data_IF_284904903491
#
_entry.id   IF_284904903491
#
_cell.length_a   1.000
_cell.length_b   1.000
_cell.length_c   1.000
_cell.angle_alpha   90.00
_cell.angle_beta   90.00
_cell.angle_gamma   90.00
#
_symmetry.space_group_name_H-M   'P 1'
#
loop_
_entity.id
_entity.type
_entity.pdbx_description
1 polymer ?
#
# COMPACT_ATOMS: atom_id res chain seq x y z
N UNK A 1 -34.15 -21.48 -84.80
CA UNK A 1 -32.87 -22.16 -83.83
C UNK A 1 -33.04 -23.71 -83.80
N UNK A 2 -32.41 -24.28 -83.86
CA UNK A 2 -32.41 -26.27 -83.85
C UNK A 2 -32.89 -26.46 -82.30
N UNK A 3 -33.52 -27.36 -81.97
CA UNK A 3 -33.91 -27.86 -80.75
C UNK A 3 -33.12 -28.31 -79.74
N UNK A 4 -31.76 -28.75 -80.39
CA UNK A 4 -30.54 -28.92 -79.66
C UNK A 4 -30.48 -28.18 -79.08
N UNK A 5 -30.12 -26.60 -79.23
CA UNK A 5 -29.73 -25.47 -78.19
C UNK A 5 -30.67 -25.46 -77.13
N UNK A 6 -32.21 -25.62 -77.40
CA UNK A 6 -32.88 -25.04 -76.09
C UNK A 6 -32.80 -26.41 -74.85
N UNK A 7 -32.65 -27.51 -75.72
CA UNK A 7 -32.39 -28.92 -74.59
C UNK A 7 -30.85 -28.68 -73.80
N UNK A 8 -30.21 -27.88 -73.99
CA UNK A 8 -28.89 -27.60 -73.47
C UNK A 8 -29.29 -26.46 -72.36
N UNK A 9 -29.63 -25.57 -72.99
CA UNK A 9 -30.20 -24.09 -71.77
C UNK A 9 -30.69 -25.17 -70.75
N UNK A 10 -32.12 -25.99 -71.03
CA UNK A 10 -32.68 -26.34 -70.10
C UNK A 10 -32.25 -27.30 -68.73
N UNK A 11 -31.00 -27.70 -69.43
CA UNK A 11 -30.40 -28.66 -68.85
C UNK A 11 -29.22 -27.78 -67.80
N UNK A 12 -29.10 -26.95 -67.88
CA UNK A 12 -27.79 -25.75 -67.73
C UNK A 12 -29.05 -25.11 -66.69
N UNK A 13 -30.00 -24.41 -67.02
CA UNK A 13 -30.84 -24.27 -65.68
C UNK A 13 -31.41 -24.84 -64.42
N UNK A 14 -31.81 -26.31 -64.64
CA UNK A 14 -31.79 -27.13 -64.26
C UNK A 14 -31.03 -27.78 -63.22
N UNK A 15 -28.97 -27.48 -64.04
CA UNK A 15 -28.09 -28.02 -63.05
C UNK A 15 -27.97 -26.36 -62.25
N UNK A 16 -27.94 -25.16 -62.31
CA UNK A 16 -28.05 -24.05 -61.93
C UNK A 16 -29.10 -24.09 -60.71
N UNK A 17 -30.01 -24.52 -60.78
CA UNK A 17 -31.13 -24.24 -59.84
C UNK A 17 -30.80 -25.47 -58.69
N UNK A 18 -30.46 -26.92 -58.93
CA UNK A 18 -30.28 -27.41 -58.23
C UNK A 18 -28.90 -27.41 -57.45
N UNK A 19 -27.69 -26.77 -57.46
CA UNK A 19 -26.57 -26.26 -57.57
C UNK A 19 -27.17 -25.20 -56.25
N UNK A 20 -28.23 -23.98 -56.83
CA UNK A 20 -28.43 -23.16 -55.98
C UNK A 20 -29.18 -23.37 -54.38
N UNK A 21 -30.27 -24.61 -54.15
CA UNK A 21 -31.18 -25.45 -53.95
C UNK A 21 -30.13 -25.97 -52.70
N UNK A 22 -28.70 -27.00 -53.74
CA UNK A 22 -27.74 -27.22 -52.57
C UNK A 22 -26.75 -26.71 -51.57
N UNK A 23 -26.35 -25.13 -52.35
CA UNK A 23 -26.14 -24.03 -51.40
C UNK A 23 -27.03 -23.85 -50.65
N UNK A 24 -28.43 -23.34 -50.72
CA UNK A 24 -29.12 -22.84 -49.67
C UNK A 24 -29.27 -23.58 -48.05
N UNK A 25 -29.30 -24.91 -48.41
CA UNK A 25 -29.51 -26.34 -47.81
C UNK A 25 -28.50 -26.01 -46.47
N UNK A 26 -27.12 -26.60 -47.54
CA UNK A 26 -25.83 -25.80 -46.63
C UNK A 26 -25.81 -24.62 -45.87
N UNK A 27 -25.77 -23.51 -46.25
CA UNK A 27 -25.41 -22.19 -45.46
C UNK A 27 -26.62 -21.90 -43.93
N UNK A 28 -28.47 -23.00 -44.35
CA UNK A 28 -29.12 -22.63 -43.29
C UNK A 28 -28.95 -23.22 -42.22
N UNK A 29 -28.40 -24.63 -42.49
CA UNK A 29 -27.90 -25.05 -41.34
C UNK A 29 -26.64 -25.06 -40.19
N UNK A 30 -25.59 -23.89 -40.90
CA UNK A 30 -24.79 -24.14 -39.67
C UNK A 30 -24.77 -21.94 -39.40
N UNK A 31 -25.90 -21.22 -39.38
CA UNK A 31 -26.42 -20.14 -39.01
C UNK A 31 -26.88 -20.46 -37.32
N UNK A 32 -26.70 -21.86 -36.84
CA UNK A 32 -27.04 -21.74 -35.52
C UNK A 32 -26.71 -23.13 -34.57
N UNK A 33 -25.48 -22.79 -34.20
CA UNK A 33 -24.73 -23.12 -33.40
C UNK A 33 -25.29 -23.43 -31.83
N UNK A 34 -26.06 -23.76 -31.10
CA UNK A 34 -26.84 -23.28 -29.84
C UNK A 34 -25.43 -23.47 -29.03
N UNK A 35 -24.80 -23.70 -29.13
CA UNK A 35 -23.31 -23.94 -28.18
C UNK A 35 -22.80 -22.15 -28.04
N UNK A 36 -22.52 -21.62 -29.61
CA UNK A 36 -21.97 -20.26 -29.44
C UNK A 36 -22.86 -19.68 -28.69
N UNK A 37 -24.21 -19.71 -28.71
CA UNK A 37 -25.23 -18.69 -28.01
C UNK A 37 -24.65 -19.07 -26.63
N UNK A 38 -24.33 -20.38 -26.11
CA UNK A 38 -24.11 -20.75 -24.93
C UNK A 38 -22.91 -19.90 -24.07
N UNK A 39 -21.70 -20.00 -25.04
CA UNK A 39 -20.86 -19.96 -24.78
C UNK A 39 -20.42 -18.39 -24.87
N UNK A 40 -21.52 -17.50 -25.70
CA UNK A 40 -21.79 -15.93 -25.11
C UNK A 40 -22.03 -15.45 -24.03
N UNK A 41 -23.08 -16.33 -24.22
CA UNK A 41 -24.06 -15.65 -22.66
C UNK A 41 -23.03 -16.22 -20.97
N UNK A 42 -22.02 -17.35 -21.51
CA UNK A 42 -20.65 -17.80 -20.12
C UNK A 42 -19.88 -16.66 -20.11
N UNK A 43 -19.54 -16.35 -21.02
CA UNK A 43 -18.38 -14.81 -20.91
C UNK A 43 -18.84 -13.66 -20.65
N UNK A 44 -19.92 -13.27 -21.32
CA UNK A 44 -21.03 -12.08 -20.39
C UNK A 44 -21.11 -12.18 -19.00
N UNK A 45 -21.75 -13.65 -18.51
CA UNK A 45 -21.40 -13.62 -17.16
C UNK A 45 -20.43 -13.71 -16.22
N UNK A 46 -19.25 -14.07 -16.70
CA UNK A 46 -18.09 -14.12 -16.51
C UNK A 46 -17.47 -12.68 -16.28
N UNK A 47 -17.25 -12.12 -17.32
CA UNK A 47 -17.34 -10.86 -17.17
C UNK A 47 -18.38 -9.58 -16.55
N UNK A 48 -19.42 -10.24 -16.57
CA UNK A 48 -19.94 -9.26 -15.15
C UNK A 48 -19.19 -9.71 -13.61
N UNK A 49 -19.60 -10.66 -13.58
CA UNK A 49 -18.95 -11.26 -12.17
C UNK A 49 -17.53 -10.82 -12.05
N UNK A 50 -16.48 -10.89 -12.89
CA UNK A 50 -15.00 -10.36 -12.55
C UNK A 50 -15.40 -8.83 -12.68
N UNK A 51 -16.13 -8.37 -12.72
CA UNK A 51 -15.80 -6.73 -12.99
C UNK A 51 -16.65 -6.51 -11.43
N UNK A 52 -17.88 -6.87 -10.89
CA UNK A 52 -18.16 -6.90 -9.66
C UNK A 52 -17.15 -7.66 -8.68
N UNK A 53 -16.48 -8.42 -9.13
CA UNK A 53 -15.52 -8.85 -7.88
C UNK A 53 -14.27 -8.21 -7.61
N UNK A 54 -14.11 -7.64 -8.86
CA UNK A 54 -12.54 -6.77 -9.18
C UNK A 54 -12.55 -4.80 -8.78
N UNK A 55 -14.25 -4.87 -8.67
CA UNK A 55 -14.05 -3.72 -8.31
C UNK A 55 -14.77 -4.19 -6.41
N UNK A 56 -15.42 -5.22 -6.29
CA UNK A 56 -15.22 -5.42 -4.68
C UNK A 56 -14.00 -4.53 -3.89
N UNK A 57 -13.49 -6.21 -4.41
CA UNK A 57 -11.92 -6.14 -4.11
C UNK A 57 -10.96 -4.79 -3.88
N UNK A 58 -10.84 -4.37 -5.47
CA UNK A 58 -10.03 -3.06 -4.99
C UNK A 58 -11.08 -1.90 -3.87
N UNK A 59 -12.34 -1.45 -3.86
CA UNK A 59 -12.84 -0.76 -3.12
C UNK A 59 -12.36 -1.52 -1.35
N UNK A 60 -12.03 -2.39 -1.54
CA UNK A 60 -11.82 -2.98 -0.30
C UNK A 60 -10.31 -3.06 0.04
N UNK A 61 -9.96 -3.28 -0.69
CA UNK A 61 -8.28 -2.86 -0.82
C UNK A 61 -7.95 -1.34 -0.39
N UNK A 62 -8.59 -0.29 -1.06
CA UNK A 62 -8.94 1.02 -0.94
C UNK A 62 -9.16 1.56 0.71
N UNK A 63 -10.05 0.74 0.91
CA UNK A 63 -10.30 1.02 2.56
C UNK A 63 -9.55 0.69 3.32
N UNK A 64 -8.79 -0.53 3.01
CA UNK A 64 -7.63 -1.17 4.06
C UNK A 64 -6.55 -0.61 3.88
N UNK A 65 -5.85 0.19 2.42
CA UNK A 65 -4.93 1.14 2.60
C UNK A 65 -4.93 2.45 3.38
N UNK A 66 -6.22 2.91 3.18
CA UNK A 66 -6.53 3.71 3.76
C UNK A 66 -6.63 4.07 5.08
N UNK A 67 -6.89 3.26 6.01
CA UNK A 67 -7.10 2.84 7.31
C UNK A 67 -5.49 2.37 7.67
N UNK A 68 -4.72 1.93 6.90
CA UNK A 68 -3.53 1.98 7.24
C UNK A 68 -2.47 3.27 7.03
N UNK A 69 -2.92 3.60 6.21
CA UNK A 69 -2.34 5.15 6.13
C UNK A 69 -2.63 6.60 7.05
N UNK A 70 -3.87 6.37 7.38
CA UNK A 70 -4.30 6.94 8.81
C UNK A 70 -3.45 7.05 10.02
N UNK A 71 -3.36 5.20 10.10
CA UNK A 71 -2.80 4.66 11.90
C UNK A 71 -1.25 5.48 11.30
N UNK A 72 -0.59 5.18 10.07
CA UNK A 72 0.83 5.62 9.77
C UNK A 72 1.18 7.09 10.02
N UNK A 73 0.13 8.10 9.89
CA UNK A 73 -0.37 9.51 10.44
C UNK A 73 -0.20 10.04 11.51
N UNK A 74 -0.67 8.93 12.29
CA UNK A 74 -1.21 9.33 13.72
C UNK A 74 0.17 8.87 14.40
N UNK A 75 0.64 7.66 13.85
CA UNK A 75 2.49 7.43 14.28
C UNK A 75 3.19 8.63 14.17
N UNK A 76 3.59 9.02 12.70
CA UNK A 76 4.01 10.12 12.17
C UNK A 76 3.84 11.12 12.93
N UNK A 77 2.68 11.47 13.47
CA UNK A 77 2.41 12.64 14.37
C UNK A 77 2.58 12.71 15.70
N UNK A 78 2.51 11.77 16.48
CA UNK A 78 3.17 11.23 17.92
C UNK A 78 4.97 11.24 17.70
N UNK A 79 5.61 10.87 16.41
CA UNK A 79 6.93 10.93 16.22
C UNK A 79 7.50 12.08 16.35
N UNK A 80 6.66 13.28 15.67
CA UNK A 80 6.91 14.69 15.14
C UNK A 80 6.70 15.14 16.14
N UNK A 81 6.11 15.39 17.38
CA UNK A 81 6.06 15.70 18.72
C UNK A 81 6.83 14.97 19.57
N UNK A 82 7.26 14.11 19.48
CA UNK A 82 8.33 13.65 20.46
C UNK A 82 9.64 14.05 20.10
N UNK A 83 9.82 13.92 18.64
CA UNK A 83 11.09 14.44 18.39
C UNK A 83 11.74 16.05 18.88
N UNK A 84 10.29 16.76 18.73
CA UNK A 84 10.38 18.13 18.77
C UNK A 84 10.49 18.48 20.67
N UNK A 85 9.79 17.44 21.73
CA UNK A 85 10.22 17.41 22.51
C UNK A 85 11.73 16.84 22.90
N UNK A 86 12.38 16.10 22.00
CA UNK A 86 13.75 15.66 22.07
C UNK A 86 14.63 16.50 21.90
N UNK A 87 14.38 17.67 20.93
CA UNK A 87 14.90 18.63 20.57
C UNK A 87 15.00 19.51 21.91
N UNK A 88 13.92 19.93 22.46
CA UNK A 88 14.38 20.54 23.70
C UNK A 88 14.93 20.46 24.78
N UNK A 89 15.35 19.36 24.90
CA UNK A 89 15.62 18.25 25.88
C UNK A 89 17.36 18.11 25.29
N UNK A 90 17.74 18.06 23.81
CA UNK A 90 18.72 18.54 23.43
C UNK A 90 19.59 19.41 23.77
N UNK A 91 18.70 20.61 23.54
CA UNK A 91 19.03 21.92 23.78
C UNK A 91 19.37 22.23 25.08
N UNK A 92 18.59 21.86 25.86
CA UNK A 92 18.87 21.97 27.71
C UNK A 92 20.02 20.62 28.09
N UNK A 93 20.51 20.02 27.45
CA UNK A 93 21.49 19.16 27.79
C UNK A 93 22.50 20.13 27.55
N UNK A 94 22.90 20.32 26.16
CA UNK A 94 23.56 21.67 25.94
C UNK A 94 24.10 22.61 27.03
N UNK A 95 22.78 23.28 27.41
CA UNK A 95 23.08 24.68 28.40
C UNK A 95 23.47 24.20 29.35
N UNK A 96 23.06 22.49 29.75
CA UNK A 96 23.40 21.81 31.08
C UNK A 96 25.28 21.66 31.30
N UNK A 97 25.80 21.21 29.69
CA UNK A 97 27.33 21.38 29.83
C UNK A 97 28.17 22.23 29.74
N UNK A 98 27.30 23.46 28.95
CA UNK A 98 28.07 24.79 28.84
C UNK A 98 27.94 25.20 30.70
N UNK A 99 26.98 24.87 31.59
CA UNK A 99 26.81 25.13 32.79
C UNK A 99 27.85 24.27 33.52
N UNK A 100 28.32 23.45 33.40
CA UNK A 100 29.02 22.86 33.79
C UNK A 100 30.66 22.70 32.64
N UNK A 101 30.95 23.26 31.85
CA UNK A 101 32.10 24.20 31.73
C UNK A 101 32.40 25.23 33.03
N UNK A 102 31.34 26.04 33.34
CA UNK A 102 32.18 26.96 34.52
C UNK A 102 32.73 26.13 35.50
N UNK A 103 34.16 26.77 35.76
CA UNK A 103 35.22 26.47 36.68
C UNK A 103 34.87 26.53 37.93
N UNK A 104 34.00 27.77 39.00
CA UNK A 104 33.34 27.57 40.23
C UNK A 104 31.87 26.69 39.89
N UNK A 105 31.51 26.61 39.43
CA UNK A 105 29.87 25.97 39.21
C UNK A 105 30.28 24.14 39.19
N UNK A 106 31.53 23.59 38.21
CA UNK A 106 31.82 22.15 38.67
C UNK A 106 32.62 22.22 39.75
N UNK A 107 33.53 23.11 39.98
CA UNK A 107 33.97 23.24 41.68
C UNK A 107 32.67 23.02 42.87
N UNK A 108 31.90 23.53 42.32
CA UNK A 108 30.74 23.89 44.05
C UNK A 108 30.16 22.31 43.89
N UNK A 109 29.84 21.87 42.76
CA UNK A 109 29.09 20.33 42.62
C UNK A 109 30.04 19.47 42.93
N UNK A 110 31.06 19.49 42.16
CA UNK A 110 32.28 18.64 42.71
C UNK A 110 32.66 18.42 44.23
N UNK A 111 32.52 19.64 44.82
CA UNK A 111 33.09 19.48 46.25
C UNK A 111 31.52 19.00 47.00
N UNK A 112 30.27 19.35 46.60
CA UNK A 112 29.35 18.48 47.63
C UNK A 112 29.26 17.39 47.26
N UNK A 113 29.05 16.63 45.95
CA UNK A 113 29.48 15.32 45.65
C UNK A 113 30.94 14.59 46.71
N UNK A 114 31.53 15.11 46.36
CA UNK A 114 32.86 14.86 47.53
C UNK A 114 32.54 15.08 49.06
N UNK A 115 32.20 15.82 49.47
CA UNK A 115 31.54 15.10 50.61
C UNK A 115 30.19 14.69 50.93
N UNK A 116 29.12 14.78 50.09
CA UNK A 116 28.21 13.24 50.60
C UNK A 116 29.15 11.72 50.04
N UNK A 117 30.05 11.49 49.19
CA UNK A 117 31.11 10.48 48.83
C UNK A 117 31.66 10.07 50.27
N UNK A 118 32.43 11.05 50.46
CA UNK A 118 33.46 11.25 52.30
C UNK A 118 32.34 10.62 53.23
N UNK A 119 31.46 11.34 53.38
CA UNK A 119 30.36 11.08 54.25
C UNK A 119 29.14 10.20 54.39
N UNK A 120 29.61 9.30 53.12
CA UNK A 120 28.59 8.00 53.26
C UNK A 120 30.04 6.90 53.68
N UNK A 121 31.36 7.16 53.26
CA UNK A 121 32.09 5.78 53.24
C UNK A 121 33.13 5.98 54.57
N UNK A 122 32.94 7.19 55.52
CA UNK A 122 33.50 7.34 56.67
C UNK A 122 32.38 8.01 57.88
N UNK A 123 32.41 7.43 59.04
CA UNK A 123 31.85 7.81 60.09
C UNK A 123 32.28 9.17 60.05
N UNK A 124 31.37 9.75 60.30
CA UNK A 124 30.95 11.47 60.85
C UNK A 124 31.97 12.38 61.68
N UNK A 125 32.67 11.51 62.35
CA UNK A 125 33.76 12.02 63.52
C UNK A 125 35.15 11.80 62.80
N UNK A 126 35.10 11.06 62.16
CA UNK A 126 36.60 10.71 60.78
C UNK A 126 37.41 11.27 60.40
N UNK A 127 36.48 12.49 59.70
CA UNK A 127 36.70 13.47 58.65
C UNK A 127 36.79 15.04 59.15
N UNK A 128 37.36 16.04 58.52
CA UNK A 128 37.09 17.15 58.37
C UNK A 128 36.78 17.80 56.95
N UNK A 129 36.03 18.76 56.73
CA UNK A 129 35.64 19.36 55.50
C UNK A 129 37.18 20.82 55.57
N UNK A 130 38.14 21.12 54.49
CA UNK A 130 38.70 21.91 55.14
C UNK A 130 38.39 23.06 54.27
N UNK A 131 37.54 23.22 53.36
CA UNK A 131 37.04 24.60 52.35
C UNK A 131 35.65 24.02 52.59
N UNK A 132 34.98 25.83 52.89
CA UNK A 132 33.30 25.66 52.71
C UNK A 132 33.57 27.04 51.16
N UNK A 133 32.94 26.81 50.51
CA UNK A 133 32.40 27.98 49.63
C UNK A 133 31.81 29.68 49.85
N UNK A 134 32.82 29.75 50.48
CA UNK A 134 32.16 31.40 50.48
C UNK A 134 30.88 31.53 49.66
N UNK A 135 29.84 31.78 50.50
CA UNK A 135 28.37 32.55 50.04
C UNK A 135 28.70 33.77 49.34
#
# INVERSE_FOLDING_TARGET
>A
MSSDTLIIIVFLFVGLIVVYLLLRQKLEVQKTDPTLNAWLKSLQQSFDTTNRTTNASLQQNYRELFSRLDQATAVISDLKKEAGAFGEVSRSMKDLQDYLKSPKLRGNIGEQVLKDLIAQMFPKNSFHLQYHFKT
#
